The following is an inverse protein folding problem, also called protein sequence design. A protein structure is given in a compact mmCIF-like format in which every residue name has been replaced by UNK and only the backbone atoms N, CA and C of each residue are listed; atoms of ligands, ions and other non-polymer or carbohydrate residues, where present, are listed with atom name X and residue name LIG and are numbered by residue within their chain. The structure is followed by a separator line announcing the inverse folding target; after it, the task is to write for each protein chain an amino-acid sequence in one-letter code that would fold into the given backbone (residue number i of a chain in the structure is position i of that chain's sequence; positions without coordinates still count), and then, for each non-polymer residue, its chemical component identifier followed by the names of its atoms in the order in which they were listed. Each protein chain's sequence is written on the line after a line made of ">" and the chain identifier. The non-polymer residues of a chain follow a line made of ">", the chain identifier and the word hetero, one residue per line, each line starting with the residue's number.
data_IF_581238479014
#
_entry.id   IF_581238479014
#
_cell.length_a   1.000
_cell.length_b   1.000
_cell.length_c   1.000
_cell.angle_alpha   90.00
_cell.angle_beta   90.00
_cell.angle_gamma   90.00
#
_symmetry.space_group_name_H-M   'P 1'
#
loop_
_entity.id
_entity.type
_entity.pdbx_description
1 polymer ?
#
# COMPACT_ATOMS: atom_id res chain seq x y z
N UNK A 1 4.57 -16.31 6.37
CA UNK A 1 2.65 -16.01 5.50
C UNK A 1 3.22 -15.33 3.99
N UNK A 2 3.58 -14.97 3.52
CA UNK A 2 3.12 -14.98 1.30
C UNK A 2 3.93 -16.40 1.01
N UNK A 3 5.29 -16.53 1.56
CA UNK A 3 5.65 -18.30 1.46
C UNK A 3 4.93 -19.15 1.26
N UNK A 4 4.53 -18.90 2.48
CA UNK A 4 3.11 -20.42 2.89
C UNK A 4 1.90 -20.20 1.91
N UNK A 5 1.68 -19.54 1.61
CA UNK A 5 0.58 -18.67 0.58
C UNK A 5 0.89 -19.04 -0.52
N UNK A 6 2.42 -19.98 -1.36
CA UNK A 6 2.84 -20.06 -1.93
C UNK A 6 2.68 -18.58 -3.35
N UNK A 7 3.12 -17.64 -2.69
CA UNK A 7 3.35 -15.98 -3.16
C UNK A 7 4.71 -15.48 -2.91
N UNK A 8 5.63 -16.61 -2.67
CA UNK A 8 6.99 -15.82 -2.94
C UNK A 8 7.55 -15.20 -3.29
N UNK A 9 7.13 -14.97 -4.72
CA UNK A 9 7.79 -14.29 -6.25
C UNK A 9 7.06 -12.80 -5.64
N UNK A 10 6.34 -12.55 -4.94
CA UNK A 10 5.56 -10.88 -4.32
C UNK A 10 6.10 -10.78 -3.47
N UNK A 11 7.35 -11.28 -2.61
CA UNK A 11 7.64 -10.64 -1.23
C UNK A 11 8.41 -9.09 -1.48
N UNK A 12 9.42 -9.31 -2.66
CA UNK A 12 9.86 -7.76 -2.97
C UNK A 12 8.79 -6.74 -3.50
N UNK A 13 7.60 -6.92 -4.07
CA UNK A 13 6.65 -5.78 -4.64
C UNK A 13 5.97 -5.91 -3.42
N UNK A 14 5.63 -6.62 -2.22
CA UNK A 14 4.68 -6.93 -1.65
C UNK A 14 5.22 -5.56 -0.30
N UNK A 15 6.72 -6.41 -0.16
CA UNK A 15 7.30 -5.51 1.18
C UNK A 15 7.48 -3.63 0.41
N UNK A 16 7.81 -3.60 -0.41
CA UNK A 16 8.17 -2.08 -0.97
C UNK A 16 6.48 -1.42 -1.22
N UNK A 17 5.82 -1.78 -1.49
CA UNK A 17 4.40 -1.61 -1.37
C UNK A 17 4.22 -1.25 0.19
N UNK A 18 4.37 -1.89 0.94
CA UNK A 18 3.53 -1.87 2.65
C UNK A 18 4.92 -1.11 3.28
N UNK A 19 6.13 -0.68 2.84
CA UNK A 19 7.40 0.71 3.14
C UNK A 19 6.34 1.86 3.00
N UNK A 20 6.25 1.72 1.65
CA UNK A 20 5.64 3.09 1.25
C UNK A 20 4.21 3.36 1.97
N UNK A 21 3.39 2.79 1.76
CA UNK A 21 2.37 2.84 1.87
C UNK A 21 2.18 2.96 3.98
N UNK A 22 3.31 2.32 4.37
CA UNK A 22 3.33 2.73 6.24
C UNK A 22 4.19 4.01 6.11
N UNK A 23 5.12 4.12 5.30
CA UNK A 23 5.99 5.75 5.36
C UNK A 23 4.93 6.75 5.13
N UNK A 24 4.17 6.88 4.32
CA UNK A 24 3.13 7.80 3.90
C UNK A 24 1.63 7.64 4.88
N UNK A 25 1.54 6.95 6.01
CA UNK A 25 0.59 6.77 6.78
C UNK A 25 1.43 7.15 8.16
N UNK A 26 2.72 6.96 8.79
CA UNK A 26 3.59 7.59 9.51
C UNK A 26 4.08 9.14 9.42
N UNK A 27 4.26 9.25 8.55
CA UNK A 27 4.75 10.65 8.29
C UNK A 27 3.59 11.69 8.07
N UNK A 28 2.14 11.54 7.79
CA UNK A 28 1.24 11.83 7.97
C UNK A 28 0.56 12.05 9.71
N UNK A 29 0.49 10.99 9.93
CA UNK A 29 -0.28 10.88 11.88
C UNK A 29 1.36 11.49 12.64
N UNK A 30 2.18 11.64 12.02
CA UNK A 30 2.92 12.69 12.71
C UNK A 30 3.02 14.26 12.70
N UNK A 31 1.33 14.39 11.67
CA UNK A 31 1.21 15.59 11.83
C UNK A 31 -0.10 16.06 12.16
N UNK A 32 -0.35 14.87 13.33
CA UNK A 32 -1.97 15.26 14.03
C UNK A 32 -2.39 13.66 14.48
N UNK A 33 -2.61 13.66 16.08
CA UNK A 33 -3.39 12.51 16.65
C UNK A 33 -3.27 11.27 15.64
N UNK A 34 -2.24 10.12 14.95
CA UNK A 34 -2.42 8.86 14.71
C UNK A 34 -1.48 8.25 15.26
N UNK A 35 -1.47 7.28 15.92
CA UNK A 35 -1.07 6.47 16.61
C UNK A 35 -1.27 4.63 16.67
N UNK A 36 -2.33 4.51 15.29
CA UNK A 36 -2.59 3.27 15.45
C UNK A 36 -2.33 2.92 13.65
N UNK A 37 -1.74 1.99 13.39
CA UNK A 37 -1.26 0.91 11.51
C UNK A 37 -1.84 -0.30 12.10
N UNK A 38 -2.73 -0.66 10.71
CA UNK A 38 -3.08 -1.83 10.56
C UNK A 38 -2.76 -2.25 9.36
N UNK A 39 -1.98 -3.36 9.56
CA UNK A 39 -1.75 -4.16 7.86
C UNK A 39 -2.38 -5.50 8.00
N UNK A 40 -3.33 -5.23 6.48
CA UNK A 40 -3.97 -6.45 6.31
C UNK A 40 -3.56 -7.25 5.06
N UNK A 41 -3.19 -8.12 5.34
CA UNK A 41 -3.15 -9.29 3.68
C UNK A 41 -3.63 -10.07 3.64
N UNK A 42 -4.47 -10.21 2.09
CA UNK A 42 -5.78 -11.45 1.69
C UNK A 42 -4.91 -11.27 0.18
N UNK A 43 -5.39 -12.88 0.27
CA UNK A 43 -5.51 -13.31 -1.09
C UNK A 43 -6.85 -13.13 -1.91
N UNK A 44 -6.78 -13.05 -2.80
CA UNK A 44 -8.44 -13.27 -3.41
C UNK A 44 -8.59 -13.04 -4.94
N UNK A 45 -9.36 -14.26 -5.55
CA UNK A 45 -9.61 -13.62 -7.09
C UNK A 45 -8.45 -13.24 -7.84
N UNK A 46 -6.79 -14.20 -8.01
CA UNK A 46 -5.62 -14.20 -8.43
C UNK A 46 -5.00 -12.68 -8.20
N UNK A 47 -5.34 -11.97 -6.82
CA UNK A 47 -4.68 -11.38 -6.30
C UNK A 47 -4.16 -11.26 -4.89
N UNK A 48 -3.28 -10.40 -4.52
CA UNK A 48 -2.75 -10.23 -3.15
C UNK A 48 -3.52 -8.98 -2.68
N UNK A 49 -4.31 -8.92 -1.88
CA UNK A 49 -4.83 -7.27 -1.10
C UNK A 49 -3.94 -6.88 0.10
N UNK A 50 -2.96 -6.30 -0.17
CA UNK A 50 -2.34 -5.27 0.51
C UNK A 50 -3.17 -3.82 1.13
N UNK A 51 -3.62 -3.71 2.33
CA UNK A 51 -3.89 -2.80 3.25
C UNK A 51 -3.13 -2.31 4.04
N UNK A 52 -3.51 -0.61 4.23
CA UNK A 52 -2.93 -0.30 4.82
C UNK A 52 -3.62 0.91 5.72
N UNK A 53 -4.42 1.08 6.94
CA UNK A 53 -4.88 1.68 7.22
C UNK A 53 -4.71 2.67 8.25
N UNK A 54 -4.91 3.75 8.36
CA UNK A 54 -4.54 4.83 9.66
C UNK A 54 -5.56 5.58 9.85
N UNK A 55 -5.48 6.21 11.42
CA UNK A 55 -6.65 6.69 12.30
C UNK A 55 -6.49 8.51 11.53
N UNK A 56 -5.30 8.72 10.84
CA UNK A 56 -5.48 10.49 10.29
C UNK A 56 -6.62 10.42 9.00
N UNK A 57 -7.91 11.13 9.23
CA UNK A 57 -8.87 11.29 8.08
C UNK A 57 -8.38 12.66 7.45
N UNK A 58 -7.69 13.13 7.77
CA UNK A 58 -7.89 14.53 7.13
C UNK A 58 -6.97 14.65 5.67
N UNK A 59 -6.35 14.18 5.53
CA UNK A 59 -5.45 14.11 4.21
C UNK A 59 -5.66 12.79 3.57
N UNK A 60 -5.81 12.87 2.09
CA UNK A 60 -5.66 11.64 1.55
C UNK A 60 -4.41 11.36 0.94
N UNK A 61 -4.04 10.24 0.57
CA UNK A 61 -2.96 10.50 -0.38
C UNK A 61 -3.17 10.69 -1.81
N UNK A 62 -2.53 11.81 -2.34
CA UNK A 62 -2.80 12.16 -3.67
C UNK A 62 -1.23 11.58 -4.60
N UNK A 63 -1.87 10.90 -5.44
CA UNK A 63 -0.54 10.78 -6.83
C UNK A 63 0.13 12.11 -7.41
N UNK A 64 0.89 12.40 -6.42
CA UNK A 64 1.80 13.75 -7.27
C UNK A 64 3.02 13.31 -7.95
N UNK A 65 3.13 14.25 -9.39
CA UNK A 65 4.46 14.29 -9.94
C UNK A 65 5.63 14.76 -9.30
N UNK A 66 6.67 14.63 -8.53
CA UNK A 66 7.31 15.54 -7.37
C UNK A 66 8.16 15.92 -9.50
N UNK A 67 8.77 17.12 -8.63
CA UNK A 67 9.48 17.80 -9.75
C UNK A 67 11.16 17.12 -9.89
N UNK A 68 11.97 17.33 -10.66
CA UNK A 68 12.99 16.77 -11.04
C UNK A 68 14.08 16.21 -9.45
N UNK A 69 13.71 17.99 -8.99
CA UNK A 69 14.41 17.84 -8.05
C UNK A 69 14.47 17.39 -6.54
N UNK A 70 13.34 17.80 -6.78
CA UNK A 70 12.49 17.27 -5.56
C UNK A 70 12.82 15.35 -5.31
N UNK A 71 13.16 15.12 -3.56
CA UNK A 71 13.48 13.55 -3.41
C UNK A 71 12.37 12.72 -2.62
N UNK A 72 10.96 13.60 -2.75
CA UNK A 72 10.20 12.79 -1.65
C UNK A 72 9.03 12.70 -2.71
N UNK A 73 8.12 11.95 -2.49
CA UNK A 73 6.80 12.35 -3.20
C UNK A 73 6.49 11.00 -4.67
N UNK A 74 7.63 10.46 -4.61
CA UNK A 74 7.44 9.37 -5.53
C UNK A 74 6.88 7.93 -5.05
N UNK A 75 6.64 7.73 -3.75
CA UNK A 75 6.18 6.40 -3.14
C UNK A 75 5.05 6.15 -4.03
N UNK A 76 3.80 6.85 -3.85
CA UNK A 76 2.57 6.42 -4.66
C UNK A 76 2.89 5.95 -5.99
N UNK A 77 3.53 6.92 -6.79
CA UNK A 77 3.98 6.24 -8.36
C UNK A 77 4.48 5.05 -8.25
N UNK A 78 5.37 4.37 -7.26
CA UNK A 78 6.35 3.24 -7.23
C UNK A 78 5.09 2.40 -6.98
N UNK A 79 4.06 2.89 -6.04
CA UNK A 79 2.80 1.83 -5.96
C UNK A 79 2.05 1.71 -6.75
N UNK A 80 1.87 3.14 -7.55
CA UNK A 80 0.78 2.80 -8.65
C UNK A 80 1.28 1.86 -10.15
N UNK A 81 2.75 1.83 -10.25
CA UNK A 81 3.46 1.25 -11.26
C UNK A 81 3.56 -0.54 -10.96
N UNK A 82 3.51 -0.76 -9.56
CA UNK A 82 3.57 -2.07 -9.36
C UNK A 82 1.87 -2.93 -9.39
N UNK A 83 0.91 -2.20 -8.98
CA UNK A 83 -0.12 -2.23 -8.75
C UNK A 83 -0.79 -2.55 -10.04
N UNK A 84 -1.82 -3.99 -9.93
CA UNK A 84 -2.77 -3.48 -10.72
C UNK A 84 -3.99 -2.91 -10.84
N UNK A 85 -4.26 -2.34 -9.47
CA UNK A 85 -5.18 -1.60 -8.67
C UNK A 85 -4.72 -1.11 -7.61
N UNK A 86 -4.98 -0.35 -7.63
CA UNK A 86 -5.01 0.57 -5.55
C UNK A 86 -6.06 1.82 -5.58
N UNK A 87 -6.18 2.06 -4.67
CA UNK A 87 -7.22 3.61 -4.44
C UNK A 87 -7.39 3.56 -2.52
N UNK A 88 -8.11 4.47 -2.34
CA UNK A 88 -8.14 5.05 -0.72
C UNK A 88 -9.74 5.07 -0.49
N UNK A 89 -10.24 4.33 0.65
CA UNK A 89 -11.76 4.60 1.45
C UNK A 89 -11.37 4.94 2.39
N UNK A 90 -12.49 5.59 2.81
CA UNK A 90 -12.33 6.15 4.75
C UNK A 90 -12.61 4.37 5.43
N UNK A 91 -12.14 4.46 6.64
CA UNK A 91 -12.44 3.67 7.05
C UNK A 91 -13.52 3.54 8.07
N UNK A 92 -14.09 3.15 8.60
CA UNK A 92 -15.61 2.61 9.57
C UNK A 92 -14.82 3.39 11.24
N UNK A 93 -15.18 4.38 11.26
CA UNK A 93 -14.71 5.76 12.37
C UNK A 93 -13.70 6.49 11.63
N UNK A 94 -12.56 6.62 12.70
CA UNK A 94 -11.66 7.36 12.18
C UNK A 94 -10.71 6.89 11.00
N UNK A 95 -10.12 7.47 10.00
CA UNK A 95 -9.28 7.38 9.40
C UNK A 95 -9.79 6.81 7.65
N UNK A 96 -8.41 6.33 7.33
CA UNK A 96 -8.53 5.99 6.31
C UNK A 96 -7.69 4.66 6.11
N UNK A 97 -8.22 3.71 4.63
CA UNK A 97 -7.45 2.70 4.17
C UNK A 97 -6.99 2.74 3.40
N UNK A 98 -5.67 2.67 2.65
CA UNK A 98 -5.34 2.60 1.12
C UNK A 98 -5.33 1.37 0.97
N UNK A 99 -5.88 0.45 -0.10
CA UNK A 99 -5.66 -1.10 -0.51
C UNK A 99 -4.84 -1.33 -1.75
N UNK A 100 -4.17 -2.26 -2.29
CA UNK A 100 -3.06 -1.89 -3.23
C UNK A 100 -3.74 -4.07 -3.53
N UNK A 101 -4.07 -3.58 -5.02
CA UNK A 101 -3.97 -5.38 -5.64
C UNK A 101 -2.64 -5.66 -6.13
N UNK A 102 -1.82 -6.43 -5.90
CA UNK A 102 -0.94 -6.92 -6.33
C UNK A 102 -1.08 -8.40 -7.15
N UNK A 103 -0.80 -8.57 -8.41
CA UNK A 103 -1.21 -9.90 -9.16
C UNK A 103 -0.40 -10.88 -8.93
N UNK A 104 -0.94 -11.91 -9.09
CA UNK A 104 -0.42 -13.23 -8.60
C UNK A 104 0.04 -13.72 -9.95
N UNK A 105 0.61 -13.65 -10.33
CA UNK A 105 1.06 -14.32 -11.19
C UNK A 105 1.46 -15.83 -11.21
N UNK A 106 0.35 -16.67 -12.16
CA UNK A 106 0.37 -18.03 -12.28
C UNK A 106 2.05 -18.40 -13.05
N UNK A 107 3.15 -18.64 -11.87
CA UNK A 107 4.33 -19.27 -12.92
C UNK A 107 3.82 -20.16 -13.44
N UNK A 108 4.07 -19.58 -14.86
CA UNK A 108 4.03 -20.51 -16.09
C UNK A 108 4.43 -21.97 -15.62
N UNK A 109 4.16 -23.36 -15.75
CA UNK A 109 4.66 -24.42 -15.54
C UNK A 109 4.83 -24.36 -17.46
N UNK A 110 5.93 -23.96 -17.37
CA UNK A 110 6.88 -24.56 -18.43
C UNK A 110 7.99 -25.39 -18.21
#
# INVERSE_FOLDING_TARGET
>A
MLREWKLGHLCDEAALVVSELTTNAVTHAAQGIGDQLELVLRRRDGVLVVEVSDSYQWEMPELRKPAPEETSGRGLLLVDALSQAWGVRPRTGAGKTVWVHLAVRHGGEE
#
